data_IF_671675581143
#
_entry.id   IF_671675581143
#
_cell.length_a   1.000
_cell.length_b   1.000
_cell.length_c   1.000
_cell.angle_alpha   90.00
_cell.angle_beta   90.00
_cell.angle_gamma   90.00
#
_symmetry.space_group_name_H-M   'P 1'
#
loop_
_entity.id
_entity.type
_entity.pdbx_description
1 polymer ?
#
# COMPACT_ATOMS: atom_id res chain seq x y z
N UNK A 1 -10.38 8.85 20.04
CA UNK A 1 -10.78 6.84 19.27
C UNK A 1 -9.06 6.98 18.47
N UNK A 2 -8.61 6.15 19.65
CA UNK A 2 -6.97 6.09 18.84
C UNK A 2 -7.33 4.84 17.48
N UNK A 3 -6.50 5.53 16.40
CA UNK A 3 -6.11 4.60 14.72
C UNK A 3 -5.80 2.82 15.48
N UNK A 4 -6.39 2.17 15.19
CA UNK A 4 -6.62 0.86 15.13
C UNK A 4 -5.02 0.03 14.34
N UNK A 5 -4.15 0.78 13.87
CA UNK A 5 -2.38 0.91 13.60
C UNK A 5 -2.13 1.13 14.73
N UNK A 6 -2.16 1.78 15.64
CA UNK A 6 -1.58 2.60 16.87
C UNK A 6 -1.94 2.08 18.35
N UNK A 7 -3.08 1.42 17.95
CA UNK A 7 -3.84 0.67 18.97
C UNK A 7 -2.65 -0.52 20.40
N UNK A 8 -3.00 -0.43 21.10
CA UNK A 8 -2.08 -1.17 22.15
C UNK A 8 -1.54 -2.61 21.71
N UNK A 9 -2.74 -3.15 21.70
CA UNK A 9 -2.62 -4.77 21.22
C UNK A 9 -2.05 -5.18 20.00
N UNK A 10 -2.40 -3.76 18.95
CA UNK A 10 -1.57 -3.81 18.10
C UNK A 10 -0.37 -3.92 17.81
N UNK A 11 0.55 -3.05 18.42
CA UNK A 11 1.98 -2.54 19.34
C UNK A 11 2.47 -3.76 19.81
N UNK A 12 2.03 -4.35 20.59
CA UNK A 12 1.98 -5.59 21.44
C UNK A 12 2.42 -6.87 20.41
N UNK A 13 1.42 -7.04 19.58
CA UNK A 13 1.55 -8.00 18.37
C UNK A 13 2.79 -7.79 17.90
N UNK A 14 3.19 -6.62 17.02
CA UNK A 14 4.07 -6.32 16.02
C UNK A 14 5.35 -6.97 16.91
N UNK A 15 5.60 -5.99 18.35
CA UNK A 15 6.77 -6.65 19.39
C UNK A 15 6.96 -7.87 19.65
N UNK A 16 5.97 -8.86 19.46
CA UNK A 16 5.96 -10.12 19.86
C UNK A 16 6.53 -10.79 18.42
N UNK A 17 5.81 -10.24 17.55
CA UNK A 17 6.53 -10.59 15.95
C UNK A 17 7.77 -10.25 15.78
N UNK A 18 8.73 -9.15 16.28
CA UNK A 18 9.65 -8.83 16.18
C UNK A 18 9.71 -8.18 14.64
N UNK A 19 8.67 -7.01 14.98
CA UNK A 19 8.43 -6.17 13.10
C UNK A 19 8.53 -4.94 13.94
N UNK A 20 10.01 -4.49 12.93
CA UNK A 20 10.40 -2.87 13.25
C UNK A 20 9.02 -2.74 12.23
N UNK A 21 8.61 -1.62 12.72
CA UNK A 21 7.50 -1.01 12.30
C UNK A 21 7.96 0.96 11.60
N UNK A 22 8.15 0.96 10.86
CA UNK A 22 8.74 1.91 9.72
C UNK A 22 8.14 3.57 9.99
N UNK A 23 8.51 4.85 10.20
CA UNK A 23 8.00 5.79 10.60
C UNK A 23 7.22 6.23 9.26
N UNK A 24 5.47 6.35 9.54
CA UNK A 24 5.04 6.77 8.25
C UNK A 24 4.29 8.12 8.50
N UNK A 25 4.29 9.25 8.13
CA UNK A 25 3.90 10.14 8.37
C UNK A 25 2.62 10.35 8.34
N UNK A 26 1.24 11.63 8.62
CA UNK A 26 -0.25 10.85 8.76
C UNK A 26 -0.60 11.24 7.65
N UNK A 27 -1.27 11.30 6.72
CA UNK A 27 -1.97 11.83 5.33
C UNK A 27 -1.27 11.35 3.78
N UNK A 28 -0.32 10.43 4.12
CA UNK A 28 0.88 10.73 3.16
C UNK A 28 0.86 9.12 2.22
N UNK A 29 -0.26 9.27 1.55
CA UNK A 29 -0.97 8.56 0.30
C UNK A 29 0.36 8.69 -0.97
N UNK A 30 1.35 9.70 -1.15
CA UNK A 30 2.36 9.33 -1.95
C UNK A 30 3.13 8.39 -1.70
N UNK A 31 3.50 8.08 -0.24
CA UNK A 31 4.28 7.14 -0.02
C UNK A 31 4.26 5.77 0.35
N UNK A 32 3.11 5.75 0.28
CA UNK A 32 2.30 4.41 1.05
C UNK A 32 2.51 3.27 -0.85
N UNK A 33 3.13 2.34 -0.76
CA UNK A 33 3.48 1.36 -1.88
C UNK A 33 1.70 1.01 -2.53
N UNK A 34 1.51 0.56 -1.35
CA UNK A 34 -0.15 0.06 -1.54
C UNK A 34 -1.25 0.90 -2.53
N UNK A 35 -0.77 2.24 -2.20
CA UNK A 35 -1.59 3.41 -2.24
C UNK A 35 -1.20 3.79 -4.00
N UNK A 36 0.22 4.17 -3.55
CA UNK A 36 0.59 4.85 -5.19
C UNK A 36 1.07 3.84 -6.22
N UNK A 37 0.49 2.84 -6.16
CA UNK A 37 1.17 1.80 -7.15
C UNK A 37 0.15 0.67 -7.13
N UNK A 38 0.24 -0.45 -6.43
CA UNK A 38 -0.46 -1.65 -6.23
C UNK A 38 -2.18 -1.70 -6.34
N UNK A 39 -2.68 -0.41 -5.52
CA UNK A 39 -4.42 0.16 -5.66
C UNK A 39 -4.43 0.86 -7.08
N UNK A 40 -3.36 1.84 -7.61
CA UNK A 40 -3.53 2.91 -8.19
C UNK A 40 -3.18 1.38 -9.70
N UNK A 41 -2.62 0.54 -9.94
CA UNK A 41 -2.79 -0.27 -11.02
C UNK A 41 -3.86 -1.13 -10.77
N UNK A 42 -4.81 -1.63 -9.11
CA UNK A 42 -5.82 -2.03 -9.18
C UNK A 42 -7.16 -1.64 -9.91
N UNK A 43 -7.18 -0.39 -9.48
CA UNK A 43 -8.22 0.86 -9.73
C UNK A 43 -8.53 0.66 -11.27
N UNK A 44 -7.11 0.57 -11.61
CA UNK A 44 -7.53 0.79 -13.24
C UNK A 44 -7.53 -0.39 -14.20
N UNK A 45 -7.16 -1.54 -13.37
CA UNK A 45 -7.39 -2.92 -14.25
C UNK A 45 -9.37 -2.76 -13.63
N UNK A 46 -10.02 -2.43 -12.18
CA UNK A 46 -11.34 -3.04 -11.73
C UNK A 46 -12.09 -1.57 -12.95
N UNK A 47 -11.60 -0.24 -13.23
CA UNK A 47 -12.22 0.28 -14.11
C UNK A 47 -13.56 -0.34 -14.69
N UNK A 48 -14.40 0.80 -14.83
CA UNK A 48 -15.56 0.06 -16.04
C UNK A 48 -16.06 -1.56 -15.56
N UNK A 49 -15.61 -1.91 -14.73
CA UNK A 49 -16.36 -3.49 -14.40
C UNK A 49 -17.09 -3.65 -13.56
N UNK A 50 -18.14 -4.40 -13.78
CA UNK A 50 -19.52 -4.30 -12.49
C UNK A 50 -19.33 -5.61 -12.20
N UNK A 51 -19.83 -6.06 -10.76
CA UNK A 51 -19.67 -7.34 -10.63
C UNK A 51 -21.22 -7.60 -10.02
N UNK A 52 -22.00 -8.48 -9.90
CA UNK A 52 -23.36 -8.67 -9.33
C UNK A 52 -23.21 -9.23 -8.05
N UNK A 53 -21.89 -9.84 -7.59
CA UNK A 53 -21.66 -10.83 -6.72
C UNK A 53 -20.17 -10.69 -6.09
N UNK A 54 -20.14 -10.50 -4.91
CA UNK A 54 -18.72 -10.38 -3.93
C UNK A 54 -17.58 -11.73 -4.67
N UNK A 55 -17.90 -13.22 -4.85
CA UNK A 55 -17.40 -14.06 -4.81
C UNK A 55 -16.68 -13.69 -6.68
N UNK A 56 -17.46 -12.84 -7.59
CA UNK A 56 -17.23 -12.31 -9.11
C UNK A 56 -15.68 -11.36 -8.53
N UNK A 57 -16.11 -10.53 -7.45
CA UNK A 57 -15.32 -9.47 -7.26
C UNK A 57 -13.93 -10.20 -6.54
N UNK A 58 -13.96 -11.04 -5.60
CA UNK A 58 -12.94 -11.70 -5.29
C UNK A 58 -11.98 -12.50 -6.28
N UNK A 59 -12.49 -13.31 -7.02
CA UNK A 59 -12.44 -14.14 -8.46
C UNK A 59 -11.36 -12.78 -9.10
N UNK A 60 -12.03 -11.93 -9.31
CA UNK A 60 -11.47 -10.56 -10.24
C UNK A 60 -10.44 -10.11 -9.83
N UNK A 61 -9.66 -10.07 -8.55
CA UNK A 61 -9.13 -9.53 -7.32
C UNK A 61 -7.71 -10.58 -7.84
N UNK A 62 -8.34 -11.51 -6.95
CA UNK A 62 -7.44 -12.72 -6.95
C UNK A 62 -6.57 -12.90 -8.23
N UNK A 63 -7.18 -13.14 -9.98
CA UNK A 63 -6.89 -13.17 -10.82
C UNK A 63 -5.89 -12.19 -11.32
N UNK A 64 -6.47 -11.04 -10.88
CA UNK A 64 -5.25 -9.89 -11.11
C UNK A 64 -4.04 -9.80 -10.15
N UNK A 65 -4.23 -9.95 -9.29
CA UNK A 65 -2.88 -10.71 -8.46
C UNK A 65 -1.68 -11.71 -9.07
N UNK A 66 -2.50 -12.55 -9.42
CA UNK A 66 -1.71 -13.72 -10.28
C UNK A 66 -1.45 -13.25 -11.31
N UNK A 67 -1.98 -12.52 -12.04
CA UNK A 67 -1.34 -12.24 -13.36
C UNK A 67 0.01 -11.31 -13.76
N UNK A 68 0.68 -10.43 -11.69
CA UNK A 68 1.40 -9.99 -11.68
C UNK A 68 2.69 -10.79 -11.54
N UNK A 69 3.73 -10.65 -12.56
CA UNK A 69 5.33 -10.83 -12.20
C UNK A 69 5.81 -9.79 -10.66
N UNK A 70 6.96 -10.84 -10.52
CA UNK A 70 7.61 -10.57 -9.17
C UNK A 70 8.29 -9.02 -9.45
N UNK A 71 8.84 -8.80 -10.28
CA UNK A 71 9.07 -7.38 -10.97
C UNK A 71 7.96 -6.24 -10.89
N UNK A 72 7.08 -6.58 -11.27
CA UNK A 72 5.41 -5.09 -10.78
C UNK A 72 6.06 -5.21 -9.18
N UNK A 73 6.01 -6.31 -8.63
CA UNK A 73 5.69 -6.03 -6.90
C UNK A 73 7.26 -5.19 -6.54
N UNK A 74 8.24 -5.59 -6.98
CA UNK A 74 9.82 -5.48 -6.72
C UNK A 74 9.56 -3.75 -7.92
N UNK A 75 9.21 -3.31 -8.23
CA UNK A 75 9.43 -1.80 -8.86
C UNK A 75 8.30 -1.05 -8.36
N UNK A 76 7.51 -1.65 -7.54
CA UNK A 76 6.33 -0.98 -6.72
C UNK A 76 7.42 -0.49 -5.26
N UNK A 77 8.04 -1.47 -4.52
CA UNK A 77 9.07 -1.00 -3.54
C UNK A 77 10.18 -0.02 -3.89
N UNK A 78 10.80 -0.42 -4.94
CA UNK A 78 12.58 0.27 -5.49
C UNK A 78 11.53 1.65 -5.57
N UNK A 79 10.59 2.25 -5.92
CA UNK A 79 10.36 4.03 -6.49
C UNK A 79 10.19 4.28 -5.04
N UNK A 80 10.20 3.70 -4.00
CA UNK A 80 9.89 4.45 -2.25
C UNK A 80 10.92 5.16 -2.03
N UNK A 81 12.37 5.27 -2.18
CA UNK A 81 13.33 6.64 -1.91
C UNK A 81 13.34 7.55 -2.81
N UNK A 82 12.94 7.65 -4.19
CA UNK A 82 12.22 8.21 -5.09
C UNK A 82 11.32 9.04 -4.15
N UNK A 83 10.32 8.87 -4.22
CA UNK A 83 9.02 9.39 -3.53
C UNK A 83 9.52 10.03 -2.17
N UNK A 84 10.03 9.40 -1.65
CA UNK A 84 10.64 10.17 -0.32
C UNK A 84 11.46 11.11 -0.72
N UNK A 85 11.93 11.02 -1.49
CA UNK A 85 12.52 12.83 -1.90
C UNK A 85 11.74 14.18 -2.32
N UNK A 86 10.25 13.59 -2.80
CA UNK A 86 9.57 14.42 -3.59
C UNK A 86 8.60 14.74 -2.21
N UNK A 87 8.73 14.11 -0.65
CA UNK A 87 7.79 14.91 0.16
C UNK A 87 9.23 15.67 1.29
N UNK A 88 9.86 15.22 1.13
CA UNK A 88 10.62 15.61 1.82
C UNK A 88 11.06 17.54 1.51
N UNK A 89 10.61 18.16 2.39
CA UNK A 89 10.79 19.89 1.83
C UNK A 89 12.22 20.33 1.88
N UNK A 90 12.30 20.48 0.50
CA UNK A 90 13.84 21.63 0.26
C UNK A 90 13.66 22.57 1.17
N UNK A 91 14.34 22.52 1.95
CA UNK A 91 15.33 23.46 2.54
C UNK A 91 15.42 24.28 1.90
N UNK A 92 14.66 25.38 1.80
CA UNK A 92 15.60 26.83 0.78
C UNK A 92 16.08 27.55 1.52
N UNK A 93 17.72 27.62 0.98
CA UNK A 93 18.87 28.34 1.39
C UNK A 93 18.68 30.02 2.03
#
# INVERSE_FOLDING_TARGET
MLDPFTAIVTQQKLNALGWEVLGHPPYSLAIAPSDYYLFRSLQNYLTGKKFKYFESVSKAVVGYFNSKDENFYKTGIHRLPERWQQVVPKNET
#
